data_IF_082263471785
#
_entry.id   IF_082263471785
#
_cell.length_a   1.000
_cell.length_b   1.000
_cell.length_c   1.000
_cell.angle_alpha   90.00
_cell.angle_beta   90.00
_cell.angle_gamma   90.00
#
_symmetry.space_group_name_H-M   'P 1'
#
loop_
_entity.id
_entity.type
_entity.pdbx_description
1 polymer ?
#
# COMPACT_ATOMS: atom_id res chain seq x y z
N UNK A 1 -40.25 -13.08 9.89
CA UNK A 1 -39.91 -14.52 10.09
C UNK A 1 -38.78 -15.35 10.20
N UNK A 2 -37.10 -14.73 10.70
CA UNK A 2 -36.09 -15.71 10.02
C UNK A 2 -35.68 -16.59 9.96
N UNK A 3 -35.82 -17.78 9.68
CA UNK A 3 -36.00 -19.05 9.97
C UNK A 3 -34.51 -19.20 10.76
N UNK A 4 -34.50 -19.55 12.26
CA UNK A 4 -33.19 -19.90 13.07
C UNK A 4 -32.06 -20.19 12.10
N UNK A 5 -31.70 -21.30 11.31
CA UNK A 5 -31.23 -21.63 10.79
C UNK A 5 -30.12 -20.83 10.24
N UNK A 6 -30.68 -19.56 9.67
CA UNK A 6 -29.87 -18.69 8.95
C UNK A 6 -28.94 -17.78 9.69
N UNK A 7 -29.53 -17.55 11.35
CA UNK A 7 -28.53 -16.44 11.98
C UNK A 7 -27.74 -17.50 12.59
N UNK A 8 -27.87 -19.03 12.49
CA UNK A 8 -26.65 -20.45 12.42
C UNK A 8 -25.60 -20.11 11.72
N UNK A 9 -25.92 -19.81 10.84
CA UNK A 9 -25.12 -20.28 9.14
C UNK A 9 -24.29 -18.82 9.28
N UNK A 10 -25.13 -17.55 9.53
CA UNK A 10 -24.49 -16.20 9.89
C UNK A 10 -23.25 -15.97 11.29
N UNK A 11 -23.61 -16.72 11.99
CA UNK A 11 -22.65 -16.40 13.07
C UNK A 11 -21.57 -17.80 12.84
N UNK A 12 -22.26 -19.03 12.43
CA UNK A 12 -20.56 -19.31 11.83
C UNK A 12 -19.86 -19.07 11.16
N UNK A 13 -20.26 -18.37 10.19
CA UNK A 13 -19.45 -17.68 8.87
C UNK A 13 -18.75 -16.58 9.94
N UNK A 14 -19.15 -15.76 10.27
CA UNK A 14 -18.67 -14.73 11.20
C UNK A 14 -17.78 -15.01 12.04
N UNK A 15 -17.61 -16.00 12.98
CA UNK A 15 -16.44 -16.84 13.80
C UNK A 15 -15.79 -17.01 12.71
N UNK A 16 -15.99 -17.80 11.53
CA UNK A 16 -14.67 -18.05 11.05
C UNK A 16 -13.94 -17.29 10.00
N UNK A 17 -14.60 -16.41 9.91
CA UNK A 17 -14.20 -14.73 9.48
C UNK A 17 -13.22 -14.14 10.70
N UNK A 18 -14.19 -13.90 11.59
CA UNK A 18 -13.09 -13.19 13.22
C UNK A 18 -11.69 -14.09 12.63
N UNK A 19 -11.64 -15.51 13.31
CA UNK A 19 -11.02 -16.49 13.25
C UNK A 19 -9.98 -16.53 12.21
N UNK A 20 -10.12 -15.93 11.12
CA UNK A 20 -8.92 -16.07 10.27
C UNK A 20 -8.48 -14.09 9.97
N UNK A 21 -9.08 -13.75 10.32
CA UNK A 21 -8.76 -12.10 10.68
C UNK A 21 -7.67 -12.09 11.48
N UNK A 22 -8.27 -12.38 12.59
CA UNK A 22 -7.45 -12.78 14.02
C UNK A 22 -6.10 -13.78 14.13
N UNK A 23 -6.09 -14.91 13.69
CA UNK A 23 -5.10 -15.80 13.04
C UNK A 23 -4.22 -15.11 12.99
N UNK A 24 -3.32 -15.03 14.32
CA UNK A 24 -1.43 -15.01 13.65
C UNK A 24 -0.94 -16.35 12.87
N UNK A 25 -1.09 -15.84 11.69
CA UNK A 25 -0.19 -16.87 11.14
C UNK A 25 1.43 -16.38 11.41
N UNK A 26 1.96 -17.56 11.52
CA UNK A 26 3.67 -17.67 11.41
C UNK A 26 3.53 -17.63 10.58
N UNK A 27 4.10 -16.84 8.97
CA UNK A 27 4.75 -17.62 7.94
C UNK A 27 6.30 -17.71 8.31
N UNK A 28 6.72 -18.88 7.97
CA UNK A 28 7.90 -19.09 7.68
C UNK A 28 8.99 -19.13 6.27
N UNK A 29 10.15 -19.30 6.07
CA UNK A 29 10.34 -19.80 4.73
C UNK A 29 10.50 -20.86 3.95
N UNK A 30 10.02 -21.96 4.90
CA UNK A 30 9.78 -23.10 4.42
C UNK A 30 8.17 -23.33 3.89
N UNK A 31 7.26 -22.25 4.14
CA UNK A 31 5.95 -22.00 3.46
C UNK A 31 6.06 -22.01 2.23
N UNK A 32 7.48 -21.41 1.51
CA UNK A 32 7.57 -21.34 -0.15
C UNK A 32 8.59 -22.44 -0.60
N UNK A 33 8.08 -22.64 -1.85
CA UNK A 33 9.58 -23.52 -2.28
C UNK A 33 11.08 -23.34 -2.18
N UNK A 34 11.99 -23.61 -2.22
CA UNK A 34 12.85 -23.85 -1.96
C UNK A 34 13.47 -22.71 -3.05
N UNK A 35 13.26 -22.31 -4.35
CA UNK A 35 13.76 -21.85 -5.41
C UNK A 35 13.16 -20.56 -5.17
N UNK A 36 12.20 -20.37 -4.32
CA UNK A 36 11.57 -19.15 -4.25
C UNK A 36 11.98 -17.23 -4.13
N UNK A 37 12.01 -16.55 -4.58
CA UNK A 37 12.87 -15.36 -4.63
C UNK A 37 12.24 -14.06 -3.90
N UNK A 38 12.61 -14.34 -2.95
CA UNK A 38 12.45 -12.79 -1.96
C UNK A 38 13.46 -11.73 -2.29
N UNK A 39 12.87 -10.37 -2.21
CA UNK A 39 13.83 -8.83 -2.64
C UNK A 39 12.78 -8.01 -3.03
N UNK A 40 13.81 -6.55 -2.92
CA UNK A 40 12.91 -5.63 -2.84
C UNK A 40 13.77 -4.75 -4.03
N UNK A 41 13.08 -4.00 -4.46
CA UNK A 41 13.18 -2.83 -5.05
C UNK A 41 12.92 -0.84 -4.94
N UNK A 42 13.99 -0.33 -5.39
CA UNK A 42 14.37 0.90 -5.23
C UNK A 42 13.85 1.10 -6.55
N UNK A 43 13.27 2.74 -6.76
CA UNK A 43 13.40 3.43 -8.28
C UNK A 43 14.58 4.80 -8.13
N UNK A 44 14.93 4.90 -9.05
CA UNK A 44 16.17 5.99 -9.02
C UNK A 44 15.70 7.12 -8.43
N UNK A 45 14.20 7.75 -8.86
CA UNK A 45 14.06 9.09 -8.61
C UNK A 45 14.18 9.27 -6.92
N UNK A 46 13.57 7.80 -6.06
CA UNK A 46 13.38 7.74 -4.87
C UNK A 46 14.66 7.60 -3.88
N UNK A 47 15.86 6.96 -4.54
CA UNK A 47 16.96 7.01 -3.99
C UNK A 47 18.49 7.56 -4.69
N UNK A 48 18.38 7.74 -5.37
CA UNK A 48 19.43 8.48 -5.98
C UNK A 48 19.83 9.77 -5.89
N UNK A 49 19.23 10.60 -5.81
CA UNK A 49 19.41 12.12 -5.61
C UNK A 49 19.83 12.69 -6.92
N UNK A 50 20.70 13.69 -6.43
CA UNK A 50 21.87 14.25 -7.33
C UNK A 50 20.86 14.51 -8.74
N UNK A 51 19.31 15.26 -8.41
CA UNK A 51 18.81 15.42 -10.15
C UNK A 51 19.62 16.62 -10.69
N UNK A 52 20.35 17.26 -10.35
CA UNK A 52 21.07 18.29 -11.21
C UNK A 52 22.49 18.16 -11.33
N UNK A 53 23.03 16.84 -11.26
CA UNK A 53 24.65 17.22 -11.32
C UNK A 53 24.59 16.26 -11.93
N UNK A 54 25.91 15.81 -12.58
CA UNK A 54 26.95 15.20 -13.30
C UNK A 54 26.08 15.26 -14.80
N UNK A 55 25.75 16.45 -15.61
CA UNK A 55 25.09 15.84 -16.42
C UNK A 55 23.95 14.97 -16.88
N UNK A 56 23.20 14.60 -15.88
CA UNK A 56 21.98 14.08 -15.58
C UNK A 56 20.92 14.86 -16.22
N UNK A 57 20.37 14.15 -17.76
CA UNK A 57 19.06 14.88 -17.78
C UNK A 57 17.95 14.84 -16.86
N UNK A 58 17.18 15.85 -16.92
CA UNK A 58 15.51 16.34 -16.62
C UNK A 58 14.73 15.09 -16.48
N UNK A 59 13.99 14.58 -15.34
CA UNK A 59 13.60 13.30 -15.78
C UNK A 59 11.62 14.23 -15.99
N UNK A 60 10.61 13.42 -16.47
CA UNK A 60 9.56 14.08 -16.11
C UNK A 60 8.87 13.88 -14.78
N UNK A 61 9.41 14.14 -13.76
CA UNK A 61 9.12 13.58 -12.17
C UNK A 61 9.93 15.00 -12.24
N UNK A 62 10.99 15.61 -12.27
CA UNK A 62 11.52 16.82 -11.75
C UNK A 62 11.42 17.98 -12.37
N UNK A 63 9.95 17.93 -13.31
CA UNK A 63 9.20 18.77 -13.61
C UNK A 63 8.14 18.87 -12.83
N UNK A 64 7.60 17.84 -12.40
CA UNK A 64 6.47 17.45 -12.20
C UNK A 64 6.59 17.75 -10.52
N UNK A 65 8.09 17.47 -9.71
CA UNK A 65 7.79 17.61 -8.49
C UNK A 65 8.31 19.57 -8.12
N UNK A 66 8.81 19.54 -9.17
CA UNK A 66 9.20 21.51 -9.02
C UNK A 66 7.94 22.26 -9.57
N UNK A 67 6.75 21.60 -10.06
CA UNK A 67 5.74 22.35 -10.90
C UNK A 67 4.87 22.93 -9.76
N UNK A 68 4.60 22.43 -8.47
CA UNK A 68 3.91 23.35 -7.40
C UNK A 68 3.07 22.35 -7.21
N UNK A 69 2.44 21.57 -8.37
CA UNK A 69 1.24 21.13 -7.79
C UNK A 69 0.47 20.15 -6.80
N UNK A 70 1.84 19.98 -6.15
CA UNK A 70 2.01 19.42 -5.21
C UNK A 70 1.70 20.03 -3.68
N UNK A 71 1.97 21.38 -3.97
CA UNK A 71 1.56 22.65 -2.75
C UNK A 71 -0.05 22.89 -3.33
N UNK A 72 -0.35 23.67 -4.25
CA UNK A 72 -1.39 23.79 -4.51
C UNK A 72 -2.71 22.64 -3.84
N UNK A 73 -2.35 21.71 -4.43
CA UNK A 73 -3.26 20.54 -3.88
C UNK A 73 -3.58 20.49 -2.31
N UNK A 74 -2.19 20.95 -1.74
CA UNK A 74 -2.56 21.01 -0.15
C UNK A 74 -2.78 21.88 0.31
N UNK A 75 -2.75 23.32 -0.15
CA UNK A 75 -3.50 24.54 0.28
C UNK A 75 -4.97 24.55 -0.68
N UNK A 76 -5.56 24.06 -1.41
CA UNK A 76 -6.77 23.84 -1.74
C UNK A 76 -7.32 22.90 -0.37
N UNK A 77 -7.12 21.73 0.08
CA UNK A 77 -7.80 20.76 0.73
C UNK A 77 -8.09 21.69 2.38
N UNK A 78 -6.73 22.31 2.73
CA UNK A 78 -7.01 23.43 3.67
C UNK A 78 -8.01 24.27 3.64
N UNK A 79 -8.66 24.92 2.80
CA UNK A 79 -10.02 25.73 2.47
C UNK A 79 -10.95 25.14 2.04
N UNK A 80 -11.50 23.82 2.12
CA UNK A 80 -12.85 23.16 1.88
C UNK A 80 -13.04 22.65 2.99
N UNK A 81 -12.25 22.77 3.74
CA UNK A 81 -12.70 22.15 5.33
C UNK A 81 -13.51 23.47 6.55
N UNK A 82 -13.01 24.89 5.88
CA UNK A 82 -13.83 26.18 6.60
C UNK A 82 -14.87 26.43 5.97
#
# INVERSE_FOLDING_TARGET
>A
MFEPRFILILLVVSVKLVIGVLSVADYSRDDFPADFIFGSGTSAYQVEGAANQDGRTPSIWDTFAHSGQFLLLTHFTNYTFL
#
